data_IF_363190100150
#
_entry.id   IF_363190100150
#
_cell.length_a   1.000
_cell.length_b   1.000
_cell.length_c   1.000
_cell.angle_alpha   90.00
_cell.angle_beta   90.00
_cell.angle_gamma   90.00
#
_symmetry.space_group_name_H-M   'P 1'
#
loop_
_entity.id
_entity.type
_entity.pdbx_description
1 polymer ?
#
# COMPACT_ATOMS: atom_id res chain seq x y z
N UNK A 1 -19.26 3.70 -7.09
CA UNK A 1 -19.33 3.36 -8.43
C UNK A 1 -18.27 2.52 -8.99
N UNK A 2 -19.23 1.58 -9.60
CA UNK A 2 -18.47 0.22 -10.03
C UNK A 2 -17.07 0.11 -11.20
N UNK A 3 -17.54 1.69 -12.02
CA UNK A 3 -16.84 1.95 -13.02
C UNK A 3 -15.24 2.76 -12.73
N UNK A 4 -14.28 2.83 -11.78
CA UNK A 4 -13.65 3.63 -10.65
C UNK A 4 -12.72 2.62 -10.21
N UNK A 5 -11.19 3.11 -11.14
CA UNK A 5 -10.23 2.61 -10.23
C UNK A 5 -9.69 2.95 -8.89
N UNK A 6 -9.81 1.98 -8.01
CA UNK A 6 -9.67 2.16 -6.55
C UNK A 6 -8.31 2.15 -6.21
N UNK A 7 -7.70 2.95 -5.81
CA UNK A 7 -6.48 3.37 -4.98
C UNK A 7 -6.27 3.32 -3.64
N UNK A 8 -6.10 2.52 -2.85
CA UNK A 8 -6.12 2.28 -1.51
C UNK A 8 -4.85 2.35 -0.45
N UNK A 9 -4.99 3.47 0.43
CA UNK A 9 -3.58 3.85 0.89
C UNK A 9 -4.17 3.15 2.59
N UNK A 10 -3.81 2.27 3.40
CA UNK A 10 -4.07 1.84 4.30
C UNK A 10 -3.38 2.22 5.04
N UNK A 11 -3.61 2.92 6.53
CA UNK A 11 -2.32 3.01 7.47
C UNK A 11 -3.03 4.13 8.41
N UNK A 12 -2.15 3.83 10.08
CA UNK A 12 -2.32 5.18 10.69
C UNK A 12 -2.25 6.64 10.14
N UNK A 13 -2.90 7.52 10.19
CA UNK A 13 -2.46 9.02 10.11
C UNK A 13 -1.31 9.75 11.02
N UNK A 14 -0.06 9.02 10.71
CA UNK A 14 1.01 9.55 11.35
C UNK A 14 2.35 10.27 9.97
N UNK A 15 2.98 10.99 10.44
CA UNK A 15 3.68 11.39 9.54
C UNK A 15 4.85 10.73 8.64
N UNK A 16 5.63 9.53 9.33
CA UNK A 16 5.83 8.36 8.78
C UNK A 16 5.39 7.77 7.93
N UNK A 17 4.10 7.48 7.73
CA UNK A 17 3.49 6.85 6.89
C UNK A 17 3.05 7.34 5.41
N UNK A 18 3.28 8.70 5.47
CA UNK A 18 4.12 9.08 3.81
C UNK A 18 2.11 9.31 3.06
N UNK A 19 1.17 9.66 4.16
CA UNK A 19 -0.02 10.35 3.37
C UNK A 19 -0.03 11.60 2.82
N UNK A 20 1.19 12.40 2.69
CA UNK A 20 1.33 13.91 2.14
C UNK A 20 2.26 13.41 1.09
N UNK A 21 3.21 12.03 0.42
CA UNK A 21 3.54 11.91 -0.79
C UNK A 21 2.30 11.48 -1.42
N UNK A 22 1.24 10.46 -0.69
CA UNK A 22 0.53 10.00 -1.79
C UNK A 22 -0.84 10.77 -2.17
N UNK A 23 -0.97 12.18 -1.50
CA UNK A 23 -1.77 12.88 -2.21
C UNK A 23 -1.35 14.11 -3.05
N UNK A 24 0.04 14.38 -3.09
CA UNK A 24 0.97 14.74 -3.80
C UNK A 24 0.98 14.02 -5.12
N UNK A 25 1.04 12.91 -4.86
CA UNK A 25 0.63 11.89 -6.08
C UNK A 25 -0.16 11.67 -6.66
N UNK A 26 -1.18 11.75 -5.79
CA UNK A 26 -3.37 11.83 -6.28
C UNK A 26 -2.96 13.47 -7.31
N UNK A 27 -2.41 14.40 -6.60
CA UNK A 27 -2.43 15.90 -7.39
C UNK A 27 -2.16 15.55 -9.00
N UNK A 28 -0.59 15.05 -8.78
CA UNK A 28 -0.17 14.70 -9.95
C UNK A 28 -0.95 13.72 -11.17
N UNK A 29 -1.55 13.27 -10.67
CA UNK A 29 -2.53 11.76 -11.39
C UNK A 29 -3.46 12.72 -11.95
N UNK A 30 -4.12 13.33 -11.26
CA UNK A 30 -5.23 14.07 -11.31
C UNK A 30 -5.31 15.47 -12.48
N UNK A 31 -3.87 15.48 -13.17
CA UNK A 31 -3.97 16.28 -13.86
C UNK A 31 -3.53 15.81 -15.37
N UNK A 32 -3.52 14.56 -15.47
CA UNK A 32 -3.28 13.62 -16.60
C UNK A 32 -4.26 13.48 -17.28
N UNK A 33 -4.68 13.05 -18.81
CA UNK A 33 -6.07 13.28 -19.54
C UNK A 33 -6.32 12.36 -19.59
N UNK A 34 -5.27 11.19 -20.35
CA UNK A 34 -5.37 9.95 -21.01
C UNK A 34 -5.64 8.98 -19.83
N UNK A 35 -6.07 8.68 -18.49
CA UNK A 35 -6.29 7.95 -17.34
C UNK A 35 -7.78 7.72 -17.38
N UNK A 36 -7.68 6.20 -16.83
CA UNK A 36 -9.27 5.69 -16.18
C UNK A 36 -9.62 6.71 -15.05
N UNK A 37 -11.02 6.62 -15.28
CA UNK A 37 -11.61 7.78 -13.95
C UNK A 37 -11.05 6.87 -12.67
N UNK A 38 -10.55 7.38 -11.81
CA UNK A 38 -10.51 6.68 -10.60
C UNK A 38 -10.64 7.75 -9.16
N UNK A 39 -10.47 6.69 -8.35
CA UNK A 39 -10.36 7.53 -6.62
C UNK A 39 -9.58 6.78 -5.65
N UNK A 40 -8.92 7.45 -4.83
CA UNK A 40 -7.73 7.11 -3.83
C UNK A 40 -8.64 7.10 -2.55
N UNK A 41 -8.34 6.50 -1.30
CA UNK A 41 -9.06 6.08 0.08
C UNK A 41 -7.93 6.00 0.73
N UNK A 42 -7.61 6.76 1.84
CA UNK A 42 -6.56 6.75 2.60
C UNK A 42 -7.70 6.40 3.72
N UNK A 43 -6.98 4.96 3.96
CA UNK A 43 -8.04 4.42 5.59
C UNK A 43 -6.90 4.20 6.56
N UNK A 44 -7.67 4.72 7.48
CA UNK A 44 -6.78 4.48 9.30
C UNK A 44 -7.27 5.84 10.15
N UNK A 45 -7.31 5.22 11.28
CA UNK A 45 -7.28 6.18 12.45
C UNK A 45 -6.30 6.92 12.71
N UNK A 46 -6.64 8.62 13.01
CA UNK A 46 -5.42 9.22 13.71
C UNK A 46 -4.98 9.29 14.79
N UNK A 47 -5.90 8.20 15.58
CA UNK A 47 -5.21 8.10 17.06
C UNK A 47 -5.15 8.83 17.58
N UNK A 48 -5.90 10.14 17.38
CA UNK A 48 -5.90 11.34 18.17
C UNK A 48 -5.53 12.20 18.18
N UNK A 49 -4.56 12.20 16.62
CA UNK A 49 -3.71 13.33 16.40
C UNK A 49 -4.16 13.69 15.29
N UNK A 50 -5.44 14.63 15.87
CA UNK A 50 -6.08 15.67 14.99
C UNK A 50 -5.30 16.32 14.26
N UNK A 51 -4.44 17.26 14.66
CA UNK A 51 -3.25 17.92 13.83
C UNK A 51 -2.90 17.70 12.81
N UNK A 52 -2.46 16.53 12.49
CA UNK A 52 -1.71 15.98 11.37
C UNK A 52 -3.08 15.50 10.34
N UNK A 53 -4.13 15.12 10.69
CA UNK A 53 -5.86 15.10 9.81
C UNK A 53 -5.98 15.66 9.10
N UNK A 54 -5.71 17.17 10.11
CA UNK A 54 -6.09 18.67 9.23
C UNK A 54 -5.09 19.11 8.37
N UNK A 55 -3.83 18.77 8.40
CA UNK A 55 -3.11 18.94 7.64
C UNK A 55 -3.42 18.46 6.22
N UNK A 56 -3.75 17.28 6.30
CA UNK A 56 -3.82 16.38 5.20
C UNK A 56 -4.93 17.12 4.61
N UNK A 57 -6.01 17.34 4.96
CA UNK A 57 -7.31 17.49 4.71
C UNK A 57 -7.26 19.19 4.49
N UNK A 58 -6.80 19.88 4.61
CA UNK A 58 -6.17 21.52 4.17
C UNK A 58 -5.62 21.42 3.11
N UNK A 59 -4.62 20.04 3.16
CA UNK A 59 -3.51 19.74 1.59
C UNK A 59 -4.46 19.50 0.62
N UNK A 60 -5.83 18.19 0.84
CA UNK A 60 -6.32 17.74 -0.23
C UNK A 60 -7.80 19.01 -0.52
N UNK A 61 -8.08 19.82 0.29
CA UNK A 61 -8.81 21.00 -0.22
C UNK A 61 -7.98 21.59 -1.28
N UNK A 62 -6.77 22.17 -0.52
CA UNK A 62 -5.87 23.57 -1.16
C UNK A 62 -5.48 22.75 -2.65
N UNK A 63 -5.46 21.46 -3.21
CA UNK A 63 -5.18 20.90 -4.26
C UNK A 63 -6.74 20.72 -5.25
N UNK A 64 -7.58 20.80 -4.36
CA UNK A 64 -9.19 20.87 -5.11
C UNK A 64 -9.38 19.25 -5.17
N UNK A 65 -9.03 18.12 -4.46
CA UNK A 65 -8.79 16.40 -4.73
C UNK A 65 -10.36 16.35 -3.83
N UNK A 66 -11.32 17.01 -3.34
CA UNK A 66 -12.06 16.25 -2.27
C UNK A 66 -13.26 15.63 -3.14
N UNK A 67 -13.09 15.78 -4.50
CA UNK A 67 -13.60 14.35 -5.11
C UNK A 67 -13.38 13.51 -5.62
N UNK A 68 -11.99 13.39 -5.26
CA UNK A 68 -10.98 12.04 -5.59
C UNK A 68 -10.51 11.20 -4.42
N UNK A 69 -10.34 12.28 -3.25
CA UNK A 69 -9.53 11.71 -1.90
C UNK A 69 -10.05 11.44 -1.47
N UNK A 70 -10.57 10.24 -0.20
CA UNK A 70 -11.69 9.89 0.66
C UNK A 70 -11.39 9.33 1.82
N UNK A 71 -11.19 10.03 3.32
CA UNK A 71 -10.88 9.81 3.81
C UNK A 71 -11.77 8.56 5.04
N UNK A 72 -11.66 7.51 5.44
CA UNK A 72 -11.92 6.68 6.31
C UNK A 72 -11.43 6.25 7.63
N UNK A 73 -11.89 6.62 8.28
CA UNK A 73 -10.80 6.31 9.67
C UNK A 73 -10.39 4.73 10.35
N UNK A 74 -11.58 3.92 10.45
CA UNK A 74 -11.25 2.94 11.00
C UNK A 74 -11.91 1.37 9.79
N UNK A 75 -11.41 0.59 9.94
CA UNK A 75 -12.28 -0.50 9.46
C UNK A 75 -11.75 -2.03 10.08
N UNK A 76 -12.82 -2.63 10.66
CA UNK A 76 -12.83 -3.55 11.68
C UNK A 76 -11.92 -4.67 10.74
N UNK A 77 -12.64 -4.95 9.16
CA UNK A 77 -12.69 -5.80 8.39
C UNK A 77 -11.90 -5.36 7.21
N UNK A 78 -10.82 -5.63 7.46
CA UNK A 78 -9.31 -5.04 6.38
C UNK A 78 -9.72 -5.94 5.18
N UNK A 79 -10.12 -7.28 4.68
CA UNK A 79 -10.16 -8.08 3.96
C UNK A 79 -11.11 -7.23 2.68
N UNK A 80 -12.45 -6.67 3.10
CA UNK A 80 -13.31 -6.19 2.47
C UNK A 80 -12.67 -4.35 1.93
N UNK A 81 -12.12 -3.81 2.84
CA UNK A 81 -11.05 -2.54 2.09
C UNK A 81 -10.22 -3.26 0.75
N UNK A 82 -9.30 -4.41 1.16
CA UNK A 82 -8.43 -4.79 0.15
C UNK A 82 -9.40 -5.13 -0.98
N UNK A 83 -10.46 -5.94 -1.15
CA UNK A 83 -11.11 -6.41 -1.47
C UNK A 83 -12.13 -5.43 -2.54
N UNK A 84 -12.15 -4.25 -1.97
CA UNK A 84 -12.47 -3.14 -3.66
C UNK A 84 -11.52 -2.45 -4.10
N UNK A 85 -10.37 -2.68 -3.44
CA UNK A 85 -9.05 -1.90 -4.16
C UNK A 85 -8.83 -2.47 -5.63
N UNK A 86 -8.17 -1.94 -6.69
CA UNK A 86 -7.71 -2.23 -7.95
C UNK A 86 -6.06 -2.44 -7.29
N UNK A 87 -5.49 -1.11 -6.91
CA UNK A 87 -4.26 -1.45 -6.04
C UNK A 87 -4.11 -1.23 -4.98
N UNK A 88 -2.92 -0.98 -3.95
CA UNK A 88 -2.95 -0.51 -3.07
C UNK A 88 -1.58 0.26 -2.96
N UNK A 89 -1.44 1.31 -2.01
CA UNK A 89 -0.03 1.98 -1.78
C UNK A 89 0.67 1.89 -0.34
N UNK A 90 1.47 1.53 -0.22
CA UNK A 90 2.13 1.56 0.87
C UNK A 90 3.31 2.80 0.79
N UNK A 91 3.39 4.23 1.68
CA UNK A 91 4.30 5.13 0.76
C UNK A 91 4.86 5.77 2.44
N UNK A 92 5.34 4.51 3.40
CA UNK A 92 5.95 5.11 4.60
C UNK A 92 7.25 6.01 3.90
N UNK A 93 7.73 6.68 4.89
CA UNK A 93 8.89 7.70 4.89
C UNK A 93 10.36 7.02 5.75
N UNK A 94 9.75 6.43 6.56
CA UNK A 94 10.67 5.17 7.41
C UNK A 94 10.90 3.91 7.32
N UNK A 95 11.79 3.40 7.25
CA UNK A 95 11.71 1.57 6.76
C UNK A 95 10.50 1.13 8.08
N UNK A 96 10.17 0.35 7.90
CA UNK A 96 9.11 -0.64 8.27
C UNK A 96 9.88 -1.80 8.66
N UNK A 97 9.55 -2.48 10.06
CA UNK A 97 10.30 -3.20 10.11
C UNK A 97 9.60 -5.07 9.40
N UNK A 98 8.89 -5.23 9.08
CA UNK A 98 8.30 -5.75 7.80
C UNK A 98 7.11 -5.62 6.51
N UNK A 99 6.57 -4.65 6.77
CA UNK A 99 5.45 -3.81 5.72
C UNK A 99 4.96 -4.77 5.72
N UNK A 100 3.63 -4.82 6.71
CA UNK A 100 2.31 -5.61 6.57
C UNK A 100 1.29 -5.38 5.91
N UNK A 101 1.56 -4.11 5.30
CA UNK A 101 0.34 -3.40 3.95
C UNK A 101 0.78 -4.10 2.76
N UNK A 102 2.28 -4.80 2.25
CA UNK A 102 2.67 -5.01 0.83
C UNK A 102 2.15 -6.60 1.01
N UNK A 103 2.31 -7.27 2.75
CA UNK A 103 1.83 -8.77 2.38
C UNK A 103 0.37 -8.67 2.04
N UNK A 104 -0.48 -8.02 3.38
CA UNK A 104 -1.55 -7.94 3.20
C UNK A 104 -2.52 -7.95 1.90
N UNK A 105 -1.99 -7.00 1.13
CA UNK A 105 -2.62 -6.67 -0.12
C UNK A 105 -2.04 -8.30 -1.31
N UNK A 106 -0.34 -8.56 -1.01
CA UNK A 106 -0.71 -9.67 -2.05
C UNK A 106 -0.96 -10.85 -1.45
N UNK A 107 -1.59 -10.41 -0.09
CA UNK A 107 -2.47 -12.36 -0.04
C UNK A 107 -4.06 -11.83 -0.50
N UNK A 108 -4.61 -10.76 -0.70
CA UNK A 108 -5.58 -11.05 -1.36
C UNK A 108 -5.43 -10.70 -2.47
N UNK A 109 -4.27 -10.74 -3.10
CA UNK A 109 -4.41 -10.72 -4.79
C UNK A 109 -4.28 -9.09 -5.56
N UNK A 110 -4.15 -8.21 -4.41
CA UNK A 110 -4.22 -7.14 -5.05
C UNK A 110 -3.04 -5.72 -5.31
N UNK A 111 -2.35 -5.75 -6.58
CA UNK A 111 -1.32 -5.42 -6.62
C UNK A 111 -1.09 -4.21 -5.84
N UNK A 112 0.38 -3.78 -5.32
CA UNK A 112 1.04 -2.83 -4.57
C UNK A 112 2.03 -2.42 -4.80
N UNK A 113 2.40 -1.11 -4.28
CA UNK A 113 3.07 0.11 -4.83
C UNK A 113 3.54 0.11 -3.24
N UNK A 114 4.90 0.13 -2.60
CA UNK A 114 5.95 0.83 -1.81
C UNK A 114 6.97 1.44 -2.07
N UNK A 115 7.14 2.11 -1.21
CA UNK A 115 8.21 2.74 -0.84
C UNK A 115 9.73 1.72 -1.19
N UNK A 116 10.70 2.09 -1.57
CA UNK A 116 11.57 1.26 -1.65
C UNK A 116 12.75 1.48 -0.19
N UNK A 117 12.07 0.96 0.68
CA UNK A 117 12.85 1.11 1.84
C UNK A 117 12.57 -0.06 2.76
N UNK A 118 12.85 -0.75 4.00
CA UNK A 118 12.79 -1.47 4.74
C UNK A 118 11.74 -2.85 4.65
N UNK A 119 11.44 -3.17 5.02
CA UNK A 119 10.83 -4.72 4.93
C UNK A 119 10.33 -4.79 3.73
N UNK A 120 9.36 -3.68 3.09
CA UNK A 120 9.31 -3.49 1.66
C UNK A 120 9.80 -4.20 0.20
N UNK A 121 10.95 -4.56 0.55
CA UNK A 121 12.18 -4.35 -0.40
C UNK A 121 12.46 -6.34 -0.23
N UNK A 122 11.86 -6.70 1.12
CA UNK A 122 12.20 -8.22 1.66
C UNK A 122 10.60 -8.72 1.29
N UNK A 123 9.53 -8.05 0.71
CA UNK A 123 7.91 -9.00 0.89
C UNK A 123 7.89 -8.68 -0.41
N UNK A 124 8.16 -7.70 -1.36
CA UNK A 124 7.62 -7.33 -3.13
C UNK A 124 9.19 -8.10 -3.75
N UNK A 125 8.84 -8.59 -4.93
CA UNK A 125 9.24 -8.88 -5.99
C UNK A 125 8.98 -8.13 -7.03
N UNK A 126 9.75 -7.48 -7.59
CA UNK A 126 9.71 -6.17 -8.22
C UNK A 126 9.37 -6.64 -9.42
N UNK A 127 8.39 -6.04 -10.13
CA UNK A 127 7.50 -6.52 -11.51
C UNK A 127 7.02 -7.64 -11.52
N UNK A 128 6.66 -8.47 -10.42
CA UNK A 128 6.31 -10.03 -10.09
C UNK A 128 4.92 -9.62 -9.38
N UNK A 129 5.02 -9.47 -8.23
CA UNK A 129 4.63 -9.34 -7.27
C UNK A 129 4.04 -7.80 -6.56
N UNK A 130 4.65 -6.77 -7.14
CA UNK A 130 4.35 -5.04 -7.30
C UNK A 130 5.17 -4.35 -7.85
N UNK A 131 5.47 -3.22 -7.32
CA UNK A 131 6.38 -2.31 -7.64
C UNK A 131 6.96 -1.32 -6.81
N UNK A 132 7.76 -0.45 -6.58
CA UNK A 132 8.58 0.37 -5.99
C UNK A 132 8.58 1.74 -6.59
N UNK A 133 8.16 2.86 -6.18
CA UNK A 133 8.93 3.90 -5.95
C UNK A 133 10.00 4.75 -4.61
N UNK A 134 10.53 5.44 -5.42
CA UNK A 134 11.30 6.11 -5.08
C UNK A 134 11.16 6.79 -3.55
N UNK A 135 11.39 6.24 -2.35
CA UNK A 135 11.15 7.26 -1.30
C UNK A 135 11.16 8.50 -0.95
N UNK A 136 9.51 9.26 -1.00
CA UNK A 136 9.27 10.45 -0.47
C UNK A 136 9.15 10.96 -1.85
N UNK A 137 9.08 10.38 -2.93
CA UNK A 137 9.00 11.19 -4.31
C UNK A 137 7.82 11.37 -4.85
N UNK A 138 6.76 11.98 -5.21
CA UNK A 138 5.81 12.02 -5.36
C UNK A 138 5.10 12.05 -6.53
N UNK A 139 6.36 12.23 -7.94
CA UNK A 139 6.14 12.23 -8.87
C UNK A 139 6.44 10.98 -10.10
N UNK A 140 7.93 9.98 -9.12
CA UNK A 140 7.83 8.69 -9.09
C UNK A 140 6.74 7.62 -8.53
N UNK A 141 6.07 8.00 -7.50
CA UNK A 141 4.86 7.38 -7.31
C UNK A 141 3.71 7.52 -8.05
N UNK A 142 3.77 8.58 -8.61
CA UNK A 142 2.38 8.88 -9.43
C UNK A 142 2.80 7.85 -10.63
N UNK A 143 4.25 8.04 -11.47
CA UNK A 143 4.32 7.37 -12.84
C UNK A 143 4.39 5.96 -12.56
N UNK A 144 4.48 5.12 -11.31
CA UNK A 144 4.83 3.66 -10.87
C UNK A 144 2.62 3.51 -11.04
N UNK A 145 1.88 4.40 -10.46
CA UNK A 145 0.50 4.40 -10.67
C UNK A 145 0.10 3.84 -11.95
N UNK A 146 0.40 5.37 -12.85
CA UNK A 146 0.26 5.03 -14.30
C UNK A 146 0.92 3.82 -14.89
N UNK A 147 1.79 3.55 -14.57
CA UNK A 147 2.31 1.91 -15.24
C UNK A 147 1.24 0.87 -14.85
N UNK A 148 0.76 0.47 -13.57
CA UNK A 148 -0.45 -0.12 -13.25
C UNK A 148 -1.98 0.10 -13.65
N UNK A 149 -2.24 0.98 -13.59
CA UNK A 149 -3.05 1.54 -14.41
C UNK A 149 -3.71 1.23 -16.07
N UNK A 150 -2.52 1.59 -16.67
CA UNK A 150 -2.54 1.05 -18.08
C UNK A 150 -2.18 -0.62 -18.13
N UNK A 151 -2.19 -0.79 -17.29
CA UNK A 151 -2.18 -2.60 -17.44
C UNK A 151 -3.78 -3.32 -17.57
N UNK A 152 -3.49 -3.98 -18.75
CA UNK A 152 -4.99 -4.98 -19.20
C UNK A 152 -4.94 -5.89 -17.67
N UNK A 153 -6.32 -6.47 -17.57
CA UNK A 153 -6.74 -7.23 -16.51
C UNK A 153 -6.12 -8.39 -16.54
N UNK A 154 -5.67 -9.23 -17.20
CA UNK A 154 -4.79 -10.13 -17.60
C UNK A 154 -3.25 -9.89 -16.18
N UNK A 155 -2.61 -8.91 -16.92
CA UNK A 155 -1.50 -8.32 -16.59
C UNK A 155 -1.79 -7.84 -15.26
N UNK A 156 -2.72 -7.54 -14.71
CA UNK A 156 -3.38 -7.52 -13.17
C UNK A 156 -3.41 -8.40 -12.14
N UNK A 157 -4.03 -9.25 -12.99
CA UNK A 157 -4.61 -10.43 -11.98
C UNK A 157 -3.14 -11.64 -11.79
N UNK A 158 -2.80 -11.21 -13.05
CA UNK A 158 -1.07 -12.39 -12.92
C UNK A 158 -0.27 -11.88 -11.57
N UNK A 159 -0.03 -10.22 -11.25
CA UNK A 159 0.47 -9.47 -10.70
C UNK A 159 0.02 -10.30 -8.71
N UNK A 160 -1.05 -10.02 -9.01
CA UNK A 160 -2.01 -10.54 -7.77
C UNK A 160 -1.98 -11.87 -7.47
N UNK A 161 -1.79 -12.70 -8.29
CA UNK A 161 -1.94 -14.31 -8.14
C UNK A 161 -0.49 -14.87 -7.64
N UNK A 162 0.52 -14.02 -8.46
CA UNK A 162 1.51 -14.52 -8.17
C UNK A 162 2.45 -13.28 -6.98
N UNK A 163 1.74 -12.55 -5.83
CA UNK A 163 1.56 -11.68 -5.12
C UNK A 163 1.05 -12.95 -3.70
N UNK A 164 0.45 -13.39 -4.36
CA UNK A 164 -0.23 -14.53 -2.92
C UNK A 164 0.57 -15.39 -3.07
N UNK A 165 0.95 -16.37 -3.85
CA UNK A 165 1.85 -17.17 -4.27
C UNK A 165 3.25 -16.90 -3.02
N UNK A 166 3.42 -15.95 -3.90
CA UNK A 166 4.76 -15.62 -2.77
C UNK A 166 4.41 -14.98 -1.32
N UNK A 167 3.31 -14.63 -0.57
CA UNK A 167 3.50 -15.07 0.71
C UNK A 167 2.86 -15.92 1.25
N UNK A 168 1.98 -17.22 0.94
CA UNK A 168 1.92 -18.14 1.23
C UNK A 168 3.01 -19.32 1.10
N UNK A 169 4.33 -19.02 0.42
CA UNK A 169 5.35 -19.60 0.15
C UNK A 169 6.27 -19.13 1.49
N UNK A 170 5.98 -17.75 1.48
CA UNK A 170 7.28 -17.12 2.65
C UNK A 170 6.69 -16.61 3.86
N UNK A 171 5.46 -16.02 3.91
CA UNK A 171 4.80 -14.94 5.49
C UNK A 171 3.83 -15.39 6.13
N UNK A 172 3.72 -17.17 5.44
CA UNK A 172 2.49 -18.31 6.46
C UNK A 172 2.95 -17.63 8.01
N UNK A 173 2.16 -17.65 8.91
CA UNK A 173 2.51 -17.47 10.18
C UNK A 173 2.75 -19.34 10.82
N UNK A 174 1.91 -20.37 10.19
CA UNK A 174 2.98 -21.31 11.00
C UNK A 174 4.38 -21.57 10.21
N UNK A 175 4.53 -21.15 9.56
CA UNK A 175 6.27 -21.42 8.95
C UNK A 175 6.62 -20.20 10.18
N UNK A 176 6.22 -18.93 10.16
CA UNK A 176 6.94 -18.03 11.10
C UNK A 176 6.89 -18.70 12.61
N UNK A 177 5.86 -19.24 13.04
CA UNK A 177 6.08 -19.97 14.44
C UNK A 177 7.40 -21.18 14.76
N UNK A 178 7.32 -22.02 13.31
CA UNK A 178 8.10 -23.47 13.15
C UNK A 178 9.33 -22.70 13.33
N UNK A 179 10.03 -21.61 12.39
CA UNK A 179 11.22 -20.91 12.16
C UNK A 179 11.61 -20.61 13.52
N UNK A 180 10.61 -19.67 14.10
CA UNK A 180 11.18 -19.36 15.65
C UNK A 180 11.30 -20.09 16.73
N UNK A 181 10.20 -20.98 16.50
CA UNK A 181 10.41 -22.38 17.73
C UNK A 181 12.08 -22.88 17.34
N UNK A 182 12.67 -23.43 16.24
CA UNK A 182 13.46 -23.73 15.91
C UNK A 182 14.78 -23.23 15.98
N UNK A 183 14.90 -21.71 15.92
CA UNK A 183 15.98 -20.82 16.32
C UNK A 183 15.99 -20.67 18.26
N UNK A 184 14.58 -20.80 18.96
CA UNK A 184 14.63 -21.31 20.37
C UNK A 184 15.51 -22.93 20.51
N UNK A 185 15.29 -23.20 20.07
CA UNK A 185 15.85 -25.08 20.21
C UNK A 185 17.06 -24.85 19.84
N UNK A 186 17.69 -23.74 19.29
CA UNK A 186 19.50 -23.89 19.12
C UNK A 186 19.74 -23.34 20.14
N UNK A 187 19.17 -22.08 20.85
CA UNK A 187 19.82 -21.44 21.81
C UNK A 187 19.80 -22.41 23.23
N UNK A 188 18.59 -22.89 23.45
CA UNK A 188 18.55 -23.91 24.46
C UNK A 188 19.60 -25.26 24.63
N UNK A 189 19.92 -25.83 23.29
CA UNK A 189 21.13 -26.32 22.77
C UNK A 189 22.87 -25.77 23.52
N UNK A 190 22.70 -24.62 23.39
CA UNK A 190 23.87 -24.00 23.46
C UNK A 190 24.16 -23.65 25.32
N UNK A 191 22.94 -23.62 25.62
CA UNK A 191 23.11 -23.31 27.33
C UNK A 191 23.25 -24.40 27.68
#
# INVERSE_FOLDING_TARGET
DRNKFIILMPGRLTYWKGQKVFIEAIKILSEKEDLPSFEAIILGSDQGRNVYKKQLLDLVQQYRLNKIIKFIDHCAEMPIAYGIANLVCSCSYEPEAFGRVAVEAQSMQIPIIASNIGGSIETIIKGKTGYFFKNKDPNDLANSIVVVMQKDYNSLKSLGIEGRKNVLKKFDVDKMCQTTFTEYKKLIKLS
#
